data_IF_418179797732
#
_entry.id   IF_418179797732
#
_cell.length_a   1.000
_cell.length_b   1.000
_cell.length_c   1.000
_cell.angle_alpha   90.00
_cell.angle_beta   90.00
_cell.angle_gamma   90.00
#
_symmetry.space_group_name_H-M   'P 1'
#
loop_
_entity.id
_entity.type
_entity.pdbx_description
1 polymer ?
#
# COMPACT_ATOMS: atom_id res chain seq x y z
N UNK A 1 -65.08 29.76 25.78
CA UNK A 1 -63.89 30.34 25.35
C UNK A 1 -62.82 29.59 24.99
N UNK A 2 -62.44 28.77 23.92
CA UNK A 2 -61.56 28.84 23.15
C UNK A 2 -60.29 30.11 23.39
N UNK A 3 -59.50 29.45 22.85
CA UNK A 3 -58.11 29.45 22.07
C UNK A 3 -57.11 28.80 22.38
N UNK A 4 -57.06 27.56 20.64
CA UNK A 4 -55.88 26.75 21.01
C UNK A 4 -54.43 27.48 20.21
N UNK A 5 -53.49 26.75 20.31
CA UNK A 5 -52.33 27.12 19.70
C UNK A 5 -51.39 26.23 19.96
N UNK A 6 -52.06 24.53 18.75
CA UNK A 6 -51.05 23.92 18.76
C UNK A 6 -49.80 24.27 17.72
N UNK A 7 -48.84 24.30 18.27
CA UNK A 7 -47.64 23.98 17.62
C UNK A 7 -47.01 22.12 17.35
N UNK A 8 -46.86 22.46 16.07
CA UNK A 8 -46.18 21.49 14.82
C UNK A 8 -45.57 20.81 15.64
N UNK A 9 -45.69 19.29 16.69
CA UNK A 9 -44.29 18.33 17.38
C UNK A 9 -43.53 18.23 15.58
N UNK A 10 -42.38 18.81 15.33
CA UNK A 10 -41.45 18.53 14.32
C UNK A 10 -41.50 16.61 14.73
N UNK A 11 -41.95 15.47 14.56
CA UNK A 11 -41.28 14.25 14.41
C UNK A 11 -40.87 14.78 13.45
N UNK A 12 -39.69 15.37 12.76
CA UNK A 12 -38.22 14.74 12.28
C UNK A 12 -37.58 13.35 12.99
N UNK A 13 -38.25 12.17 13.09
CA UNK A 13 -37.89 10.82 13.41
C UNK A 13 -36.94 10.15 11.75
N UNK A 14 -35.79 10.97 11.87
CA UNK A 14 -34.37 10.19 11.23
C UNK A 14 -33.99 9.40 11.87
N UNK A 15 -34.47 8.41 12.30
CA UNK A 15 -33.53 7.51 12.81
C UNK A 15 -32.66 7.34 11.34
N UNK A 16 -31.42 6.67 12.08
CA UNK A 16 -30.17 5.81 11.52
C UNK A 16 -29.47 6.57 10.38
N UNK A 17 -28.64 7.78 10.26
CA UNK A 17 -27.53 7.90 9.33
C UNK A 17 -26.12 7.91 9.61
N UNK A 18 -25.88 6.87 9.88
CA UNK A 18 -24.02 6.01 10.10
C UNK A 18 -23.63 6.43 11.18
N UNK A 19 -23.35 5.57 12.44
CA UNK A 19 -22.35 5.46 13.09
C UNK A 19 -21.43 5.50 12.05
N UNK A 20 -20.39 6.49 12.01
CA UNK A 20 -19.01 6.44 11.39
C UNK A 20 -18.14 5.50 12.39
N UNK A 21 -18.61 4.42 12.33
CA UNK A 21 -17.00 3.25 13.19
C UNK A 21 -15.84 4.01 12.23
N UNK A 22 -14.88 4.75 12.77
CA UNK A 22 -14.03 5.05 12.46
C UNK A 22 -12.82 4.12 12.76
N UNK A 23 -12.95 2.61 11.91
CA UNK A 23 -11.68 2.03 11.70
C UNK A 23 -10.30 2.51 12.29
N UNK A 24 -9.72 2.14 12.58
CA UNK A 24 -8.51 2.55 13.13
C UNK A 24 -7.54 2.21 11.47
N UNK A 25 -6.25 3.30 11.45
CA UNK A 25 -5.40 3.23 10.31
C UNK A 25 -4.07 3.23 10.91
N UNK A 26 -3.23 1.92 10.83
CA UNK A 26 -2.08 1.61 11.30
C UNK A 26 -0.85 1.25 9.91
N UNK A 27 -0.20 2.34 10.25
CA UNK A 27 1.20 2.48 9.19
C UNK A 27 2.34 0.85 9.24
N UNK A 28 2.01 0.38 8.44
CA UNK A 28 3.36 -0.88 8.84
C UNK A 28 4.70 -0.59 8.41
N UNK A 29 5.37 -1.02 9.49
CA UNK A 29 7.19 -1.30 9.14
C UNK A 29 7.62 -2.63 8.59
N UNK A 30 8.57 -2.11 7.61
CA UNK A 30 8.85 -3.56 6.60
C UNK A 30 9.25 -4.93 7.48
N UNK A 31 9.93 -4.39 9.17
CA UNK A 31 10.03 -5.73 9.48
C UNK A 31 8.75 -6.53 9.99
N UNK A 32 7.48 -5.59 10.65
CA UNK A 32 6.22 -6.22 10.15
C UNK A 32 5.98 -7.09 9.62
N UNK A 33 6.00 -6.81 7.96
CA UNK A 33 5.86 -7.53 6.88
C UNK A 33 6.69 -8.37 6.78
N UNK A 34 7.75 -8.63 7.32
CA UNK A 34 9.07 -9.56 6.43
C UNK A 34 8.93 -10.75 7.94
N UNK A 35 8.47 -10.49 9.11
CA UNK A 35 8.20 -11.39 10.11
C UNK A 35 7.07 -11.95 9.65
N UNK A 36 5.96 -11.54 9.20
CA UNK A 36 4.73 -12.22 9.24
C UNK A 36 5.12 -13.31 8.08
N UNK A 37 5.85 -12.45 6.53
CA UNK A 37 6.00 -13.77 5.91
C UNK A 37 7.00 -15.15 5.62
N UNK A 38 8.12 -14.14 6.34
CA UNK A 38 9.43 -15.74 6.39
C UNK A 38 9.50 -15.96 7.69
N UNK A 39 9.28 -15.33 9.04
CA UNK A 39 8.74 -15.63 10.13
C UNK A 39 9.97 -16.64 10.68
N UNK A 40 10.88 -16.46 10.43
CA UNK A 40 12.09 -16.38 11.31
C UNK A 40 12.09 -16.15 12.71
N UNK A 41 11.35 -14.97 13.01
CA UNK A 41 10.77 -15.58 14.44
C UNK A 41 9.68 -15.64 14.83
N UNK A 42 9.21 -16.59 15.96
CA UNK A 42 8.07 -17.35 16.40
C UNK A 42 7.12 -16.15 16.81
N UNK A 43 7.99 -15.63 17.71
CA UNK A 43 7.12 -14.47 19.00
C UNK A 43 6.47 -13.44 17.94
N UNK A 44 7.32 -13.02 17.16
CA UNK A 44 7.12 -11.83 15.94
C UNK A 44 6.19 -12.18 15.24
N UNK A 45 6.26 -13.49 14.19
CA UNK A 45 5.35 -14.02 13.27
C UNK A 45 3.92 -13.93 14.07
N UNK A 46 3.87 -14.54 15.62
CA UNK A 46 2.58 -14.35 15.95
C UNK A 46 1.98 -12.98 16.27
N UNK A 47 2.77 -11.95 16.46
CA UNK A 47 2.27 -10.61 16.96
C UNK A 47 1.42 -9.88 15.30
N UNK A 48 2.51 -10.01 14.23
CA UNK A 48 2.32 -9.82 12.88
C UNK A 48 0.94 -10.47 12.38
N UNK A 49 1.20 -11.94 12.39
CA UNK A 49 -0.57 -12.52 12.16
C UNK A 49 -1.65 -11.92 12.50
N UNK A 50 -1.57 -11.88 14.19
CA UNK A 50 -2.80 -11.29 14.83
C UNK A 50 -3.51 -10.06 14.07
N UNK A 51 -2.31 -8.91 13.49
CA UNK A 51 -2.32 -7.86 13.59
C UNK A 51 -3.12 -7.67 11.54
N UNK A 52 -2.38 -8.59 11.33
CA UNK A 52 -3.06 -9.07 9.65
C UNK A 52 -4.66 -9.66 9.49
N UNK A 53 -4.89 -10.49 11.08
CA UNK A 53 -5.95 -11.10 11.22
C UNK A 53 -7.08 -9.73 11.30
N UNK A 54 -6.90 -9.29 12.46
CA UNK A 54 -7.61 -8.31 12.85
C UNK A 54 -7.65 -7.14 11.53
N UNK A 55 -6.77 -6.81 10.44
CA UNK A 55 -7.40 -6.37 9.99
C UNK A 55 -8.06 -6.93 8.74
N UNK A 56 -8.20 -8.27 8.43
CA UNK A 56 -8.97 -9.10 7.74
C UNK A 56 -10.38 -9.68 8.16
N UNK A 57 -10.80 -8.82 9.43
CA UNK A 57 -11.86 -8.96 10.54
C UNK A 57 -12.39 -7.93 10.75
N UNK A 58 -11.69 -6.58 9.54
CA UNK A 58 -12.44 -5.38 9.54
C UNK A 58 -11.97 -4.21 10.97
N UNK A 59 -11.46 -4.77 11.83
CA UNK A 59 -11.31 -4.04 13.23
C UNK A 59 -10.24 -3.07 13.04
N UNK A 60 -9.11 -3.12 12.04
CA UNK A 60 -7.93 -2.22 11.76
C UNK A 60 -7.93 -2.26 9.95
N UNK A 61 -7.30 -1.00 9.08
CA UNK A 61 -6.59 -1.27 8.16
C UNK A 61 -5.41 -0.91 8.32
N UNK A 62 -4.80 -1.50 7.51
CA UNK A 62 -2.98 -1.81 7.28
C UNK A 62 -2.71 -0.71 6.22
N UNK A 63 -1.85 0.45 6.60
CA UNK A 63 -1.50 0.95 5.56
C UNK A 63 -0.12 0.46 5.57
N UNK A 64 0.09 0.67 3.72
CA UNK A 64 1.69 0.38 3.60
C UNK A 64 1.78 1.09 2.75
N UNK A 65 3.76 1.84 3.22
CA UNK A 65 3.84 3.37 2.55
C UNK A 65 4.85 2.25 0.99
N UNK A 66 4.86 3.32 0.17
CA UNK A 66 6.02 3.02 -0.80
C UNK A 66 7.32 2.84 -0.21
N UNK A 67 7.43 3.24 0.45
CA UNK A 67 8.93 3.50 1.05
C UNK A 67 9.55 1.69 1.47
N UNK A 68 8.03 1.44 2.55
CA UNK A 68 8.50 0.16 3.10
C UNK A 68 8.05 -0.66 2.04
N UNK A 69 7.32 -0.66 1.04
CA UNK A 69 7.67 -1.42 -0.04
C UNK A 69 9.33 -1.82 -0.32
N UNK A 70 9.68 -0.56 -0.51
CA UNK A 70 11.31 -0.73 -1.14
C UNK A 70 11.98 -0.94 -0.44
N UNK A 71 12.13 -1.14 0.78
CA UNK A 71 12.46 -1.80 1.84
C UNK A 71 12.46 -3.15 1.99
N UNK A 72 11.34 -3.24 2.09
CA UNK A 72 10.76 -4.58 1.81
C UNK A 72 11.71 -5.79 1.03
N UNK A 73 11.40 -4.91 -0.10
CA UNK A 73 12.31 -5.85 -1.48
C UNK A 73 13.60 -5.63 -1.24
N UNK A 74 14.35 -4.51 -1.21
CA UNK A 74 16.07 -4.40 -0.51
C UNK A 74 16.43 -5.38 0.22
N UNK A 75 15.53 -5.76 1.31
CA UNK A 75 15.89 -7.03 2.20
C UNK A 75 15.62 -8.45 1.84
N UNK A 76 14.87 -8.40 1.24
CA UNK A 76 14.71 -9.64 0.64
C UNK A 76 15.58 -10.10 -0.77
N UNK A 77 15.72 -9.07 -1.35
CA UNK A 77 17.52 -9.27 -2.87
C UNK A 77 18.56 -9.43 -2.22
N UNK A 78 18.82 -8.47 -1.15
CA UNK A 78 20.16 -7.87 -0.70
C UNK A 78 20.57 -9.51 0.25
N UNK A 79 19.92 -8.86 1.11
CA UNK A 79 19.65 -10.16 2.33
C UNK A 79 19.43 -11.36 2.27
N UNK A 80 18.08 -11.77 2.03
CA UNK A 80 17.49 -13.19 2.23
C UNK A 80 17.99 -13.70 0.86
N UNK A 81 18.64 -13.17 -0.32
CA UNK A 81 18.72 -13.22 -1.72
C UNK A 81 18.02 -13.67 -2.24
N UNK A 82 16.69 -13.30 -2.14
CA UNK A 82 15.59 -14.07 -2.52
C UNK A 82 15.29 -13.47 -4.07
N UNK A 83 14.69 -14.70 -4.86
CA UNK A 83 14.48 -14.61 -5.81
C UNK A 83 13.52 -13.38 -6.35
N UNK A 84 13.30 -12.68 -7.56
CA UNK A 84 12.38 -11.60 -8.13
C UNK A 84 10.76 -12.01 -8.11
N UNK A 85 10.95 -12.96 -8.56
CA UNK A 85 9.92 -13.89 -8.95
C UNK A 85 8.99 -13.97 -7.72
N UNK A 86 9.71 -15.12 -6.32
CA UNK A 86 9.26 -14.83 -4.81
C UNK A 86 8.94 -13.38 -4.45
N UNK A 87 9.76 -12.24 -4.66
CA UNK A 87 9.37 -11.29 -3.66
C UNK A 87 8.34 -11.00 -4.15
N UNK A 88 8.03 -10.55 -5.87
CA UNK A 88 6.47 -9.95 -6.56
C UNK A 88 5.46 -10.59 -6.17
N UNK A 89 5.79 -12.34 -5.99
CA UNK A 89 4.97 -12.89 -5.48
C UNK A 89 4.13 -12.65 -4.16
N UNK A 90 4.65 -12.28 -3.07
CA UNK A 90 4.67 -12.16 -2.23
C UNK A 90 4.29 -10.91 -1.71
N UNK A 91 4.60 -9.52 -2.79
CA UNK A 91 4.04 -8.15 -2.73
C UNK A 91 2.77 -8.73 -3.58
N UNK A 92 2.49 -8.89 -4.27
CA UNK A 92 1.23 -9.30 -4.52
C UNK A 92 -0.04 -10.31 -3.28
N UNK A 93 0.04 -10.99 -3.26
CA UNK A 93 -0.31 -11.46 -2.17
C UNK A 93 -0.39 -10.55 -0.61
N UNK A 94 0.46 -9.72 -0.82
CA UNK A 94 0.34 -8.77 0.80
C UNK A 94 -0.73 -7.76 0.66
N UNK A 95 -0.34 -7.51 -0.99
CA UNK A 95 -1.61 -6.15 -1.27
C UNK A 95 -3.11 -7.08 -1.82
N UNK A 96 -3.39 -8.16 -1.75
CA UNK A 96 -4.59 -8.56 -1.89
C UNK A 96 -5.19 -9.07 -0.55
N UNK A 97 -4.59 -8.99 0.30
CA UNK A 97 -4.34 -9.19 2.14
C UNK A 97 -5.78 -8.09 2.15
N UNK A 98 -7.00 -8.83 2.59
CA UNK A 98 -8.37 -8.13 3.25
C UNK A 98 -7.67 -6.98 4.35
N UNK A 99 -7.88 -6.20 4.32
CA UNK A 99 -7.82 -4.60 5.07
C UNK A 99 -6.50 -4.52 4.80
N UNK A 100 -5.59 -4.42 3.99
CA UNK A 100 -3.95 -3.75 3.99
C UNK A 100 -4.41 -3.00 2.68
N UNK A 101 -3.98 -1.71 2.60
CA UNK A 101 -3.89 -0.64 1.54
C UNK A 101 -2.58 -0.61 1.27
N UNK A 102 -2.31 -0.35 0.25
CA UNK A 102 -0.56 0.60 -0.44
C UNK A 102 -1.55 2.12 -0.20
N UNK A 103 -0.58 3.34 0.24
CA UNK A 103 -0.63 4.33 0.55
C UNK A 103 -0.82 4.83 -0.90
N UNK A 104 -0.07 4.58 -1.78
CA UNK A 104 -0.11 4.81 -3.78
C UNK A 104 -0.58 4.11 -4.20
N UNK A 105 -1.43 2.79 -4.31
CA UNK A 105 -2.19 1.73 -4.87
C UNK A 105 -1.44 1.65 -6.09
N UNK A 106 -1.84 2.79 -7.33
CA UNK A 106 -1.40 2.46 -9.07
C UNK A 106 -0.03 2.64 -8.68
N UNK A 107 0.60 3.51 -8.47
CA UNK A 107 2.31 3.58 -8.47
C UNK A 107 2.56 2.13 -7.97
N UNK A 108 2.51 1.90 -6.90
CA UNK A 108 3.00 0.53 -6.41
C UNK A 108 2.76 -0.66 -7.36
N UNK A 109 1.07 -0.60 -7.36
CA UNK A 109 1.14 -1.86 -8.40
C UNK A 109 1.89 -2.03 -9.99
N UNK A 110 1.79 -1.09 -10.55
CA UNK A 110 2.64 -0.54 -11.49
C UNK A 110 4.48 -0.92 -11.34
N UNK A 111 5.10 -0.46 -10.02
CA UNK A 111 5.92 -0.31 -9.87
C UNK A 111 6.03 -1.88 -9.46
N UNK A 112 4.99 -2.61 -9.34
CA UNK A 112 5.82 -3.73 -9.03
C UNK A 112 5.84 -4.74 -10.50
N UNK A 113 5.01 -4.38 -11.23
CA UNK A 113 4.87 -5.16 -12.44
C UNK A 113 6.33 -4.72 -13.22
N UNK A 114 6.49 -3.30 -13.27
CA UNK A 114 7.72 -2.74 -13.79
C UNK A 114 8.93 -3.68 -13.06
N UNK A 115 9.22 -4.00 -12.17
CA UNK A 115 10.21 -4.07 -11.09
C UNK A 115 10.09 -6.14 -11.41
N UNK A 116 9.35 -6.45 -11.65
CA UNK A 116 8.98 -8.01 -11.85
C UNK A 116 9.40 -8.25 -13.88
N UNK A 117 8.73 -7.11 -14.75
CA UNK A 117 9.50 -7.27 -16.18
C UNK A 117 10.59 -7.12 -16.82
N UNK A 118 11.31 -5.98 -15.60
CA UNK A 118 12.76 -5.77 -16.00
C UNK A 118 13.73 -5.91 -14.92
N UNK A 119 15.32 -6.53 -15.22
CA UNK A 119 16.44 -6.19 -14.32
C UNK A 119 16.46 -5.08 -14.07
N UNK A 120 15.95 -4.34 -13.21
CA UNK A 120 15.87 -2.91 -12.11
C UNK A 120 16.07 -3.50 -10.92
N UNK A 121 16.66 -2.03 -10.04
CA UNK A 121 16.18 -1.94 -8.57
C UNK A 121 14.98 -1.63 -8.71
N UNK A 122 13.91 -1.92 -7.94
CA UNK A 122 12.61 -1.09 -6.78
C UNK A 122 12.50 -0.26 -7.29
N UNK A 123 13.52 0.60 -6.29
CA UNK A 123 13.62 2.81 -6.62
C UNK A 123 13.29 3.08 -8.19
N UNK A 124 13.77 2.37 -8.76
CA UNK A 124 14.04 2.90 -10.21
C UNK A 124 12.60 2.58 -11.16
N UNK A 125 12.00 1.55 -10.54
CA UNK A 125 11.31 0.72 -10.97
C UNK A 125 9.74 1.80 -10.56
N UNK A 126 10.49 2.51 -9.29
CA UNK A 126 9.03 3.36 -8.58
C UNK A 126 9.03 4.40 -9.57
N UNK A 127 10.39 5.06 -9.87
CA UNK A 127 10.29 6.54 -10.54
C UNK A 127 9.64 6.29 -11.70
N UNK A 128 9.68 5.10 -12.59
CA UNK A 128 9.01 5.17 -13.67
C UNK A 128 7.20 5.49 -13.64
N UNK A 129 7.13 3.87 -12.58
CA UNK A 129 5.83 4.37 -12.21
C UNK A 129 4.97 5.33 -11.89
N UNK A 130 5.93 6.02 -11.42
CA UNK A 130 5.20 7.35 -10.52
C UNK A 130 5.25 8.60 -11.48
N UNK A 131 6.36 8.57 -12.40
CA UNK A 131 6.03 9.34 -13.93
C UNK A 131 4.81 9.17 -14.60
N UNK A 132 4.76 7.77 -14.63
CA UNK A 132 3.40 7.21 -15.23
C UNK A 132 2.57 8.14 -14.74
N UNK A 133 1.85 7.63 -13.46
CA UNK A 133 1.35 7.94 -13.01
C UNK A 133 0.88 9.63 -12.76
N UNK A 134 1.98 10.10 -12.23
CA UNK A 134 1.55 11.99 -12.43
C UNK A 134 1.56 12.52 -13.53
N UNK A 135 1.88 11.72 -14.60
CA UNK A 135 2.05 12.26 -16.13
C UNK A 135 3.07 13.63 -16.63
N UNK A 136 4.08 12.93 -15.97
CA UNK A 136 5.39 13.74 -15.65
C UNK A 136 6.63 13.34 -16.10
N UNK A 137 6.71 12.95 -17.59
CA UNK A 137 7.53 11.75 -18.18
C UNK A 137 9.61 12.66 -18.54
N UNK A 138 9.37 13.39 -17.43
CA UNK A 138 10.41 14.36 -17.75
C UNK A 138 11.70 13.60 -16.06
N UNK A 139 12.74 12.84 -16.40
CA UNK A 139 13.08 12.09 -15.26
C UNK A 139 14.91 12.79 -15.50
N UNK A 140 15.20 13.76 -14.39
CA UNK A 140 16.52 13.66 -13.99
C UNK A 140 17.82 12.66 -13.27
N UNK A 141 18.24 12.46 -14.27
CA UNK A 141 19.39 11.42 -13.84
C UNK A 141 20.86 11.31 -14.40
N UNK A 142 21.79 10.28 -13.85
CA UNK A 142 22.98 10.33 -14.18
C UNK A 142 23.29 8.82 -14.59
N UNK A 143 22.49 7.87 -14.44
CA UNK A 143 21.92 6.29 -14.37
C UNK A 143 20.84 6.49 -15.64
N UNK A 144 21.32 7.15 -16.53
CA UNK A 144 20.27 6.97 -18.06
C UNK A 144 20.40 5.02 -18.10
N UNK A 145 21.28 4.14 -18.29
CA UNK A 145 21.16 3.04 -18.91
C UNK A 145 20.09 2.07 -18.31
N UNK A 146 19.56 2.41 -16.54
CA UNK A 146 18.64 1.64 -16.07
C UNK A 146 16.87 2.17 -16.82
N UNK A 147 16.82 3.36 -17.33
CA UNK A 147 15.68 3.92 -18.10
C UNK A 147 15.52 4.16 -19.57
N UNK A 148 16.58 3.90 -20.42
CA UNK A 148 16.94 3.29 -21.89
C UNK A 148 15.59 2.84 -21.96
N UNK A 149 15.22 1.68 -21.48
CA UNK A 149 13.94 0.73 -21.96
C UNK A 149 12.35 1.42 -21.69
N UNK A 150 12.62 2.67 -21.36
CA UNK A 150 11.28 3.21 -21.31
C UNK A 150 10.99 4.36 -21.68
N UNK A 151 10.82 4.17 -23.41
CA UNK A 151 10.91 5.13 -24.51
C UNK A 151 10.10 6.47 -24.11
N UNK A 152 9.15 6.65 -23.54
CA UNK A 152 7.88 7.63 -23.42
C UNK A 152 9.20 8.28 -21.93
N UNK A 153 9.85 8.25 -21.11
CA UNK A 153 10.69 8.97 -20.67
C UNK A 153 11.69 9.75 -21.27
N UNK A 154 11.65 11.23 -21.30
CA UNK A 154 12.53 12.48 -21.30
C UNK A 154 13.64 12.14 -20.39
N UNK A 155 15.01 11.69 -20.68
CA UNK A 155 16.18 11.96 -19.90
C UNK A 155 17.04 13.23 -19.47
N UNK A 156 17.16 13.50 -18.25
CA UNK A 156 17.84 15.11 -18.52
C UNK A 156 19.10 14.49 -17.54
N UNK A 157 20.25 15.11 -17.40
CA UNK A 157 21.48 15.43 -16.44
C UNK A 157 20.82 15.83 -15.10
#
# INVERSE_FOLDING_TARGET
MSWAWGLPRVNNDQSDEREITHVEEVSLDSNVILRHALGDDPSHRRQARRLFEQAGEGMLRLLVPSLVIAQVVWTLASFYRASREYITGLLHALLETPGVTALEPRVVSRCIEIYSAHNIEIVDAYLVALAEETKTPVLATFNKKHFRRFPHLKLIP
#
